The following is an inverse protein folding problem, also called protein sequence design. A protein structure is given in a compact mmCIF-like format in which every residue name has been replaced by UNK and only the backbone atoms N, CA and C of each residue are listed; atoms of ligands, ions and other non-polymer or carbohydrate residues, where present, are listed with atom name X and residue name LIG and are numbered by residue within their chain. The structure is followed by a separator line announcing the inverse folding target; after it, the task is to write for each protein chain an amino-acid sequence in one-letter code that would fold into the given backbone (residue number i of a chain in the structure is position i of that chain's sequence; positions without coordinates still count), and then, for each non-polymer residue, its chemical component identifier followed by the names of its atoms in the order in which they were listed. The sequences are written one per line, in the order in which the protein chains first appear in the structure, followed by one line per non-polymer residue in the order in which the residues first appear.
data_IF_552006194191
#
_entry.id   IF_552006194191
#
_cell.length_a   1.000
_cell.length_b   1.000
_cell.length_c   1.000
_cell.angle_alpha   90.00
_cell.angle_beta   90.00
_cell.angle_gamma   90.00
#
_symmetry.space_group_name_H-M   'P 1'
#
loop_
_entity.id
_entity.type
_entity.pdbx_description
1 polymer ?
#
# COMPACT_ATOMS: atom_id res chain seq x y z
N UNK A 1 -5.53 0.39 -23.65
CA UNK A 1 -5.17 0.41 -22.55
C UNK A 1 -6.05 0.75 -21.59
N UNK A 2 -6.97 0.62 -20.82
CA UNK A 2 -7.65 1.61 -19.95
C UNK A 2 -6.83 1.59 -18.56
N UNK A 3 -6.62 2.57 -18.16
CA UNK A 3 -5.87 2.92 -17.51
C UNK A 3 -7.33 2.98 -16.03
N UNK A 4 -6.84 2.27 -15.03
CA UNK A 4 -7.47 2.55 -13.62
C UNK A 4 -7.16 4.41 -13.21
N UNK A 5 -7.71 5.00 -13.99
CA UNK A 5 -7.92 6.01 -13.84
C UNK A 5 -9.43 6.31 -12.77
N UNK A 6 -9.53 6.49 -11.77
CA UNK A 6 -10.41 7.21 -11.04
C UNK A 6 -10.92 6.19 -9.77
N UNK A 7 -9.83 6.42 -8.61
CA UNK A 7 -10.70 7.01 -7.40
C UNK A 7 -10.34 8.52 -7.43
N UNK A 8 -11.01 9.44 -7.60
CA UNK A 8 -10.94 10.52 -8.20
C UNK A 8 -11.51 11.82 -7.07
N UNK A 9 -11.05 12.70 -7.10
CA UNK A 9 -11.48 13.98 -6.87
C UNK A 9 -12.37 14.49 -7.61
N UNK A 10 -13.66 14.36 -6.53
CA UNK A 10 -14.82 15.47 -6.87
C UNK A 10 -14.03 16.70 -7.32
N UNK A 11 -14.02 17.39 -8.26
CA UNK A 11 -13.90 18.34 -9.06
C UNK A 11 -15.30 19.43 -8.56
N UNK A 12 -14.65 20.22 -7.41
CA UNK A 12 -15.84 21.58 -7.22
C UNK A 12 -15.05 22.61 -7.90
N UNK A 13 -15.01 23.18 -9.06
CA UNK A 13 -14.46 23.68 -10.08
C UNK A 13 -14.67 24.74 -9.19
N UNK A 14 -14.15 25.64 -8.39
CA UNK A 14 -13.98 26.89 -7.69
C UNK A 14 -12.64 27.38 -7.24
N UNK A 15 -12.12 26.36 -6.15
CA UNK A 15 -11.14 26.69 -5.48
C UNK A 15 -10.45 25.81 -4.94
N UNK A 16 -9.86 24.79 -5.92
CA UNK A 16 -9.32 23.56 -5.71
C UNK A 16 -7.93 23.03 -5.18
N UNK A 17 -7.68 23.91 -3.85
CA UNK A 17 -6.43 23.45 -3.08
C UNK A 17 -6.67 22.04 -3.31
N UNK A 18 -5.82 21.23 -4.28
CA UNK A 18 -5.50 19.76 -4.08
C UNK A 18 -4.33 19.54 -3.09
N UNK A 19 -4.97 18.32 -2.06
CA UNK A 19 -4.73 18.01 -0.95
C UNK A 19 -3.97 17.08 -0.97
N UNK A 20 -2.53 16.88 -0.78
CA UNK A 20 -1.66 15.83 -1.14
C UNK A 20 -1.58 14.57 -0.53
N UNK A 21 -1.98 13.60 -1.29
CA UNK A 21 -3.16 12.24 -0.15
C UNK A 21 -2.20 11.81 1.02
N UNK A 22 -0.63 12.14 1.11
CA UNK A 22 0.18 11.96 2.11
C UNK A 22 -0.19 13.14 3.06
N UNK A 23 -1.20 13.25 3.84
CA UNK A 23 -1.25 14.15 4.65
C UNK A 23 -0.58 13.98 6.10
N UNK A 24 0.43 14.65 6.75
CA UNK A 24 0.49 15.00 8.22
C UNK A 24 -0.90 15.60 9.12
N UNK A 25 -1.42 14.60 9.53
CA UNK A 25 -2.87 15.09 10.18
C UNK A 25 -2.16 14.60 11.88
N UNK A 26 -2.59 15.25 12.70
CA UNK A 26 -1.98 15.45 14.28
C UNK A 26 -1.14 14.85 14.52
N UNK A 27 -0.01 15.85 14.28
CA UNK A 27 1.19 15.92 14.89
C UNK A 27 1.12 16.03 16.18
N UNK A 28 1.30 15.61 17.64
CA UNK A 28 1.51 15.74 18.58
C UNK A 28 3.29 15.85 19.44
N UNK A 29 3.53 15.95 20.62
CA UNK A 29 4.74 16.17 21.04
C UNK A 29 5.15 14.48 20.56
N UNK A 30 4.88 13.46 20.68
CA UNK A 30 5.12 11.99 20.33
C UNK A 30 4.61 11.57 19.82
N UNK A 31 3.45 11.79 19.30
CA UNK A 31 3.25 10.91 17.92
C UNK A 31 2.72 11.71 16.64
N UNK A 32 2.81 11.13 15.55
CA UNK A 32 2.68 11.54 14.04
C UNK A 32 1.55 10.68 13.19
N UNK A 33 0.47 11.15 12.25
CA UNK A 33 -0.10 10.09 11.82
C UNK A 33 0.47 10.11 10.32
N UNK A 34 0.53 9.03 9.78
CA UNK A 34 0.70 9.54 8.13
C UNK A 34 -0.50 8.42 7.67
N UNK A 35 -1.38 9.01 6.45
CA UNK A 35 -2.59 8.35 5.83
C UNK A 35 -1.37 7.71 4.51
N UNK A 36 -1.55 6.34 4.44
CA UNK A 36 -0.80 6.43 3.05
C UNK A 36 -2.52 5.84 2.03
N UNK A 37 -2.89 6.40 1.45
CA UNK A 37 -4.56 6.41 0.52
C UNK A 37 -3.97 6.62 -0.68
N UNK A 38 -4.03 6.26 -1.52
CA UNK A 38 -3.86 6.04 -3.08
C UNK A 38 -2.51 4.92 -4.17
N UNK A 39 -2.13 5.74 -5.11
CA UNK A 39 -1.53 5.04 -5.48
C UNK A 39 -0.20 5.37 -5.41
N UNK A 40 0.90 4.26 -5.85
CA UNK A 40 1.80 4.50 -5.43
C UNK A 40 2.71 4.52 -7.03
N UNK A 41 3.40 5.72 -6.97
CA UNK A 41 4.43 6.34 -7.98
C UNK A 41 5.83 6.66 -7.69
N UNK A 42 6.32 6.48 -9.07
CA UNK A 42 7.60 6.51 -9.32
C UNK A 42 7.91 8.41 -9.70
N UNK A 43 8.65 9.23 -9.31
CA UNK A 43 8.89 10.52 -9.27
C UNK A 43 8.65 10.80 -10.72
N UNK A 44 9.63 9.66 -11.49
CA UNK A 44 10.43 9.99 -13.35
C UNK A 44 9.39 9.56 -14.15
N UNK A 45 8.14 8.82 -13.71
CA UNK A 45 7.41 8.33 -15.02
C UNK A 45 5.65 8.51 -14.64
N UNK A 46 5.61 9.00 -13.59
CA UNK A 46 4.03 9.02 -12.92
C UNK A 46 3.34 10.17 -12.23
N UNK A 47 4.39 11.37 -11.92
CA UNK A 47 3.73 12.53 -11.55
C UNK A 47 3.29 13.21 -12.24
N UNK A 48 1.62 12.79 -12.90
CA UNK A 48 1.16 13.39 -13.84
C UNK A 48 -0.09 14.03 -12.89
N UNK A 49 -0.30 13.97 -11.66
CA UNK A 49 -0.57 14.94 -10.67
C UNK A 49 -0.14 14.83 -9.35
N UNK A 50 -0.55 15.95 -9.12
CA UNK A 50 -0.41 16.39 -7.73
C UNK A 50 -0.42 15.79 -6.23
N UNK A 51 -1.25 14.47 -6.36
CA UNK A 51 -1.68 13.77 -5.75
C UNK A 51 -1.10 12.35 -5.57
N UNK A 52 0.04 12.33 -6.14
CA UNK A 52 0.59 11.02 -6.71
C UNK A 52 2.21 10.93 -5.19
N UNK A 53 1.71 9.70 -4.67
CA UNK A 53 2.99 9.13 -3.47
C UNK A 53 3.93 8.68 -4.09
N UNK A 54 5.04 9.24 -3.85
CA UNK A 54 6.79 9.24 -3.96
C UNK A 54 7.41 9.14 -2.98
N UNK A 55 8.45 8.55 -3.14
CA UNK A 55 9.53 8.43 -1.99
C UNK A 55 10.12 9.51 -1.36
N UNK A 56 10.24 11.06 -1.80
CA UNK A 56 10.67 11.83 -1.79
C UNK A 56 9.41 12.41 -0.75
N UNK A 57 8.10 12.50 -1.38
CA UNK A 57 7.15 12.63 0.08
C UNK A 57 7.51 12.30 1.23
N UNK A 58 7.20 11.01 1.20
CA UNK A 58 7.69 10.34 2.37
C UNK A 58 8.37 10.56 2.89
N UNK A 59 9.79 10.88 2.36
CA UNK A 59 11.00 10.91 2.78
C UNK A 59 10.92 12.69 4.07
N UNK A 60 10.58 13.30 3.52
CA UNK A 60 9.99 15.04 3.79
C UNK A 60 9.57 14.90 4.98
N UNK A 61 8.47 13.82 4.88
CA UNK A 61 7.44 13.49 6.08
C UNK A 61 7.96 12.75 7.28
N UNK A 62 8.80 12.00 7.02
CA UNK A 62 9.72 11.37 8.14
C UNK A 62 10.83 12.13 9.11
N UNK A 63 11.14 13.38 7.64
CA UNK A 63 12.11 14.55 8.45
C UNK A 63 11.27 15.61 9.28
N UNK A 64 9.90 15.42 8.63
CA UNK A 64 8.91 16.48 10.07
C UNK A 64 8.42 15.53 10.89
N UNK A 65 8.38 14.04 10.78
CA UNK A 65 7.92 13.74 12.43
C UNK A 65 8.99 13.31 12.98
N UNK A 66 10.05 13.63 12.48
CA UNK A 66 11.33 13.81 13.65
C UNK A 66 11.38 12.73 14.81
N UNK A 67 11.42 11.72 14.32
CA UNK A 67 11.93 10.37 15.35
C UNK A 67 10.50 10.04 16.49
N UNK A 68 9.33 10.75 16.17
CA UNK A 68 8.22 10.64 17.01
C UNK A 68 7.47 9.02 16.65
N UNK A 69 6.69 8.81 17.52
CA UNK A 69 5.90 7.29 16.97
C UNK A 69 5.13 7.80 15.66
N UNK A 70 4.88 6.66 14.98
CA UNK A 70 3.83 6.75 13.49
C UNK A 70 2.77 5.87 13.81
N UNK A 71 1.70 6.37 13.34
CA UNK A 71 0.18 6.12 13.41
C UNK A 71 0.31 5.74 11.83
N UNK A 72 0.34 4.44 11.33
CA UNK A 72 0.56 4.25 9.77
C UNK A 72 -1.24 3.61 9.32
N UNK A 73 -1.82 4.40 8.63
CA UNK A 73 -3.21 4.32 8.07
C UNK A 73 -2.94 3.75 6.32
N UNK A 74 -3.45 2.93 6.48
CA UNK A 74 -3.42 2.39 4.71
C UNK A 74 -4.65 2.17 3.98
N UNK A 75 -4.64 2.60 2.87
CA UNK A 75 -5.78 2.36 1.77
C UNK A 75 -4.49 2.02 0.35
N UNK A 76 -4.14 1.58 -0.22
CA UNK A 76 -3.99 1.51 -1.56
C UNK A 76 -3.94 0.14 -2.07
N UNK A 77 -4.13 0.46 -3.38
CA UNK A 77 -4.11 -0.59 -4.25
C UNK A 77 -2.35 -1.17 -4.83
N UNK A 78 -1.62 -0.37 -3.98
CA UNK A 78 -0.06 -0.62 -4.85
C UNK A 78 0.08 0.14 -5.89
N UNK A 79 1.16 -0.10 -6.95
CA UNK A 79 1.09 0.62 -7.60
C UNK A 79 2.77 0.59 -8.43
N UNK A 80 4.01 1.08 -8.56
CA UNK A 80 5.38 0.56 -8.84
C UNK A 80 5.85 0.18 -7.61
N UNK A 81 6.36 -0.72 -8.21
CA UNK A 81 7.36 -2.35 -7.22
C UNK A 81 8.71 -0.90 -6.76
N UNK A 82 9.25 -0.42 -7.26
CA UNK A 82 10.77 0.19 -7.01
C UNK A 82 10.37 1.16 -5.95
N UNK A 83 9.23 1.95 -6.26
CA UNK A 83 8.37 3.08 -4.91
C UNK A 83 8.44 2.61 -4.04
N UNK A 84 7.57 1.90 -4.11
CA UNK A 84 6.87 1.09 -2.65
C UNK A 84 8.33 0.19 -2.00
N UNK A 85 9.07 -0.42 -2.47
CA UNK A 85 10.26 -0.82 -2.05
C UNK A 85 10.93 0.04 -1.58
N UNK A 86 11.27 1.23 -1.97
CA UNK A 86 11.71 2.34 -1.32
C UNK A 86 11.20 2.86 -0.10
N UNK A 87 9.51 3.48 -0.31
CA UNK A 87 9.09 3.44 0.83
C UNK A 87 9.25 2.60 1.85
N UNK A 88 9.20 1.61 1.92
CA UNK A 88 8.92 0.68 3.09
C UNK A 88 10.48 0.67 3.74
N UNK A 89 11.33 0.78 2.96
CA UNK A 89 12.98 0.92 3.08
C UNK A 89 13.02 2.34 4.17
N UNK A 90 12.50 2.97 3.82
CA UNK A 90 12.56 4.33 4.67
C UNK A 90 11.83 4.20 5.91
N UNK A 91 10.75 3.85 5.90
CA UNK A 91 10.28 3.71 6.95
C UNK A 91 10.61 2.10 7.84
N UNK A 92 11.13 1.41 7.67
CA UNK A 92 11.78 0.41 8.19
C UNK A 92 12.83 1.05 9.40
N UNK A 93 13.73 1.86 8.26
CA UNK A 93 14.38 2.80 8.98
C UNK A 93 14.68 3.77 9.83
N UNK A 94 13.50 4.34 10.06
CA UNK A 94 12.47 5.63 10.72
C UNK A 94 13.11 5.06 12.21
N UNK A 95 13.27 6.00 13.09
CA UNK A 95 13.81 5.50 14.67
C UNK A 95 12.49 5.24 15.24
N UNK A 96 11.58 5.70 15.15
CA UNK A 96 10.38 6.00 15.60
C UNK A 96 9.41 4.72 15.26
N UNK A 97 8.24 4.61 16.66
CA UNK A 97 7.66 3.15 16.61
C UNK A 97 6.63 3.49 15.69
N UNK A 98 6.50 2.69 14.84
CA UNK A 98 5.43 2.31 14.00
C UNK A 98 4.38 0.98 14.57
N UNK A 99 2.96 2.18 14.20
CA UNK A 99 2.01 1.42 14.51
C UNK A 99 1.13 1.46 13.16
N UNK A 100 0.60 0.13 12.53
CA UNK A 100 0.02 -0.11 10.97
C UNK A 100 -1.31 -0.37 10.86
N UNK A 101 -2.24 0.52 10.60
CA UNK A 101 -3.65 -0.33 10.65
C UNK A 101 -4.08 -0.31 9.23
N UNK A 102 -4.86 -1.08 8.57
CA UNK A 102 -5.48 -1.14 7.28
C UNK A 102 -6.96 -0.84 7.37
N UNK A 103 -7.12 0.50 6.67
CA UNK A 103 -8.64 0.74 6.99
C UNK A 103 -9.21 -0.41 5.55
N UNK A 104 -9.19 -0.34 4.63
CA UNK A 104 -9.73 -1.10 3.50
C UNK A 104 -8.81 -2.08 2.89
N UNK A 105 -7.84 -1.40 2.04
CA UNK A 105 -6.79 -2.45 1.23
C UNK A 105 -5.44 -2.15 1.43
N UNK A 106 -4.97 -2.77 1.32
CA UNK A 106 -3.33 -2.83 1.75
C UNK A 106 -3.21 -4.10 -0.04
N UNK A 107 -3.41 -3.65 -0.88
CA UNK A 107 -2.59 -4.25 -2.28
C UNK A 107 -1.12 -4.24 -2.97
N UNK A 108 -1.05 -5.34 -3.90
CA UNK A 108 0.26 -5.85 -4.78
C UNK A 108 1.25 -5.12 -4.04
N UNK A 109 2.07 -4.16 -3.87
CA UNK A 109 3.41 -3.52 -3.46
C UNK A 109 3.07 -3.15 -2.13
N UNK A 110 2.04 -2.20 -2.28
CA UNK A 110 1.67 -1.76 -0.69
C UNK A 110 1.14 -2.71 0.70
N UNK A 111 0.88 -4.20 0.08
CA UNK A 111 0.98 -5.63 1.14
C UNK A 111 1.96 -5.31 1.74
N UNK A 112 3.26 -5.05 1.48
CA UNK A 112 4.47 -4.39 2.08
C UNK A 112 4.39 -3.56 3.92
N UNK A 113 3.72 -2.51 3.60
CA UNK A 113 3.36 -1.67 4.44
C UNK A 113 2.93 -2.13 5.28
N UNK A 114 2.14 -2.79 5.96
CA UNK A 114 1.78 -3.34 7.30
C UNK A 114 3.41 -3.65 7.86
N UNK A 115 3.59 -4.65 7.25
CA UNK A 115 5.29 -5.16 7.90
C UNK A 115 5.88 -4.41 8.20
N UNK A 116 6.04 -3.07 8.27
CA UNK A 116 6.88 -2.09 9.07
C UNK A 116 6.50 -1.82 10.53
N UNK A 117 5.33 -2.36 11.07
CA UNK A 117 4.79 -2.00 12.65
C UNK A 117 6.04 -3.06 13.38
N UNK A 118 5.77 -2.23 14.78
CA UNK A 118 7.06 -2.29 15.32
C UNK A 118 6.52 -3.65 16.37
N UNK A 119 5.16 -3.89 15.74
CA UNK A 119 5.13 -5.12 16.94
C UNK A 119 4.14 -6.31 15.96
N UNK A 120 2.78 -5.78 15.60
CA UNK A 120 1.38 -6.56 15.02
C UNK A 120 1.14 -5.86 14.15
N UNK A 121 0.77 -5.67 13.16
CA UNK A 121 -0.31 -4.97 12.49
C UNK A 121 -1.66 -5.18 12.52
N UNK A 122 -2.25 -4.03 12.41
CA UNK A 122 -4.20 -4.31 12.55
C UNK A 122 -4.50 -4.38 11.24
N UNK A 123 -5.20 -5.58 10.78
CA UNK A 123 -6.08 -6.05 9.49
C UNK A 123 -7.39 -6.01 9.82
N UNK A 124 -8.36 -5.15 9.77
CA UNK A 124 -9.71 -5.39 10.75
C UNK A 124 -10.32 -6.66 9.29
N UNK A 125 -11.83 -7.04 10.30
CA UNK A 125 -12.22 -8.64 9.44
C UNK A 125 -12.91 -8.05 7.83
N UNK A 126 -12.92 -6.79 7.96
CA UNK A 126 -13.49 -5.98 6.61
C UNK A 126 -12.94 -5.36 5.90
N UNK A 127 -11.11 -5.38 6.22
CA UNK A 127 -9.93 -4.79 5.51
C UNK A 127 -9.48 -6.26 4.82
N UNK A 128 -8.89 -5.77 3.66
CA UNK A 128 -8.28 -6.85 2.61
C UNK A 128 -6.41 -6.53 2.51
N UNK A 129 -6.10 -7.87 2.74
CA UNK A 129 -4.29 -7.70 1.95
C UNK A 129 -4.65 -8.34 1.04
N UNK A 130 -4.26 -7.71 -0.35
CA UNK A 130 -3.69 -8.62 -1.67
C UNK A 130 -2.23 -9.02 -2.66
N UNK A 131 -2.23 -10.19 -2.35
CA UNK A 131 -0.62 -10.23 -2.66
C UNK A 131 -0.63 -10.76 -4.53
N UNK A 132 -0.04 -10.92 -4.83
CA UNK A 132 0.34 -11.04 -6.49
C UNK A 132 1.83 -11.22 -7.15
N UNK A 133 2.42 -11.48 -7.85
CA UNK A 133 3.33 -11.58 -8.61
C UNK A 133 3.53 -10.11 -9.18
N UNK A 134 4.77 -9.62 -9.43
CA UNK A 134 4.76 -8.07 -9.84
C UNK A 134 4.88 -8.53 -11.66
N UNK A 135 4.37 -7.61 -12.04
CA UNK A 135 4.13 -7.62 -14.19
C UNK A 135 4.52 -6.31 -14.25
N UNK A 136 4.49 -6.68 -15.67
CA UNK A 136 4.43 -5.44 -16.60
C UNK A 136 4.02 -5.82 -17.85
N UNK A 137 3.88 -4.44 -18.57
CA UNK A 137 3.66 -4.59 -20.25
C UNK A 137 5.42 -4.23 -20.76
N UNK A 138 5.66 -5.15 -21.56
CA UNK A 138 6.73 -5.23 -22.38
C UNK A 138 6.46 -5.78 -23.87
N UNK A 139 7.41 -5.03 -24.90
CA UNK A 139 7.38 -5.41 -25.99
C UNK A 139 8.71 -5.94 -26.45
N UNK A 140 9.08 -6.59 -27.60
CA UNK A 140 10.77 -6.88 -27.42
C UNK A 140 11.21 -8.25 -28.30
N UNK A 141 11.84 -8.58 -28.55
CA UNK A 141 12.54 -9.91 -29.23
C UNK A 141 12.44 -10.83 -28.06
N UNK A 142 12.17 -11.92 -28.86
CA UNK A 142 12.47 -13.44 -27.74
C UNK A 142 13.13 -13.13 -26.61
N UNK A 143 14.57 -12.79 -27.27
CA UNK A 143 15.61 -12.89 -26.06
C UNK A 143 15.02 -11.47 -24.80
N UNK A 144 14.87 -10.48 -25.80
CA UNK A 144 14.68 -8.94 -24.66
C UNK A 144 13.10 -10.08 -23.99
N UNK A 145 12.19 -10.04 -24.06
CA UNK A 145 11.12 -11.08 -23.05
C UNK A 145 11.70 -11.76 -22.43
N UNK A 146 12.45 -13.28 -22.49
CA UNK A 146 12.92 -13.72 -21.83
C UNK A 146 14.16 -12.99 -20.41
N UNK A 147 15.06 -11.89 -20.95
CA UNK A 147 15.33 -11.06 -19.97
C UNK A 147 14.45 -10.10 -18.70
N UNK A 148 13.14 -10.16 -19.53
CA UNK A 148 12.09 -9.37 -18.52
C UNK A 148 11.48 -10.37 -17.40
N UNK A 149 11.13 -11.52 -18.06
CA UNK A 149 10.66 -12.73 -17.29
C UNK A 149 11.81 -13.18 -16.40
N UNK A 150 13.28 -13.28 -16.43
CA UNK A 150 14.44 -13.58 -15.34
C UNK A 150 14.56 -11.90 -14.03
N UNK A 151 14.19 -10.96 -14.84
CA UNK A 151 14.27 -9.54 -14.58
C UNK A 151 13.00 -9.28 -13.20
N UNK A 152 11.74 -10.18 -13.52
CA UNK A 152 11.01 -9.96 -12.76
C UNK A 152 10.62 -10.94 -11.55
N UNK A 153 11.31 -12.26 -11.85
CA UNK A 153 11.91 -13.15 -10.57
C UNK A 153 12.92 -12.84 -10.17
N UNK A 154 13.42 -11.83 -9.65
CA UNK A 154 14.62 -10.84 -8.96
C UNK A 154 14.19 -10.04 -8.66
N UNK A 155 12.90 -9.41 -9.18
CA UNK A 155 12.13 -8.47 -8.07
C UNK A 155 11.53 -9.17 -7.19
N UNK A 156 10.82 -10.56 -7.53
CA UNK A 156 9.56 -11.41 -6.83
C UNK A 156 10.18 -11.60 -5.99
N UNK A 157 11.81 -12.39 -5.83
CA UNK A 157 12.60 -12.84 -4.60
C UNK A 157 12.87 -11.56 -3.89
N UNK A 158 12.65 -10.48 -3.99
CA UNK A 158 12.87 -9.34 -2.66
C UNK A 158 11.99 -9.14 -2.16
N UNK A 159 10.53 -9.27 -3.00
CA UNK A 159 9.55 -8.93 -2.42
C UNK A 159 9.32 -10.45 -1.27
N UNK A 160 9.54 -11.71 -1.64
CA UNK A 160 9.54 -12.61 -1.03
C UNK A 160 10.23 -12.80 0.49
N UNK A 161 11.48 -12.23 0.38
CA UNK A 161 12.34 -11.80 1.62
C UNK A 161 11.58 -10.82 2.45
N UNK A 162 10.84 -10.36 2.40
CA UNK A 162 9.95 -9.49 3.00
C UNK A 162 8.73 -10.18 3.72
N UNK A 163 7.94 -10.91 3.00
CA UNK A 163 7.11 -11.81 3.58
C UNK A 163 7.89 -12.72 4.09
N UNK A 164 8.95 -13.62 4.45
CA UNK A 164 9.35 -14.50 5.07
C UNK A 164 9.99 -14.13 6.65
N UNK A 165 9.94 -12.27 6.34
CA UNK A 165 10.36 -12.27 7.91
C UNK A 165 9.22 -12.10 8.67
N UNK A 166 7.74 -12.60 7.92
CA UNK A 166 6.42 -11.73 9.10
C UNK A 166 5.60 -12.97 8.64
N UNK A 167 5.72 -14.03 8.32
CA UNK A 167 5.31 -15.31 8.36
C UNK A 167 4.47 -15.66 9.96
N UNK A 168 3.22 -15.90 9.44
CA UNK A 168 2.60 -16.60 11.52
C UNK A 168 3.23 -18.37 11.81
N UNK A 169 3.48 -18.47 12.43
CA UNK A 169 3.85 -20.18 13.24
C UNK A 169 3.41 -20.95 12.51
N UNK A 170 4.27 -22.08 11.93
CA UNK A 170 4.40 -22.88 10.46
C UNK A 170 3.51 -22.74 9.69
N UNK A 171 3.91 -21.81 8.66
CA UNK A 171 3.75 -21.21 7.49
C UNK A 171 4.70 -20.98 6.89
N UNK A 172 5.37 -21.37 5.53
CA UNK A 172 6.32 -21.24 4.89
C UNK A 172 6.21 -20.63 3.59
N UNK A 173 7.35 -20.01 3.20
CA UNK A 173 7.16 -19.28 2.09
C UNK A 173 6.76 -19.79 0.87
N UNK A 174 6.92 -20.46 0.72
CA UNK A 174 6.30 -21.65 -0.47
C UNK A 174 4.47 -21.83 -0.54
N UNK A 175 4.31 -21.48 0.69
CA UNK A 175 2.33 -21.34 1.01
C UNK A 175 2.16 -20.11 0.36
N UNK A 176 2.78 -18.49 0.41
CA UNK A 176 2.70 -17.79 0.14
C UNK A 176 3.16 -17.33 -1.18
N UNK A 177 4.39 -18.10 -2.08
CA UNK A 177 4.13 -18.16 -3.53
C UNK A 177 2.91 -18.34 -4.09
N UNK A 178 2.22 -19.48 -3.67
CA UNK A 178 1.17 -20.40 -4.33
C UNK A 178 -0.11 -19.08 -4.13
N UNK A 179 -0.15 -18.71 -3.02
CA UNK A 179 -0.98 -17.32 -2.92
C UNK A 179 -0.61 -16.31 -4.06
N UNK A 180 0.56 -15.80 -4.00
CA UNK A 180 0.83 -14.86 -4.97
C UNK A 180 0.44 -15.32 -6.27
N UNK A 181 1.16 -16.40 -6.68
CA UNK A 181 0.60 -16.80 -8.03
C UNK A 181 -1.12 -17.25 -8.80
N UNK A 182 -1.86 -17.23 -7.53
CA UNK A 182 -3.23 -17.31 -7.64
C UNK A 182 -3.67 -15.97 -7.71
N UNK A 183 -2.97 -14.59 -7.42
CA UNK A 183 -3.63 -13.49 -7.28
C UNK A 183 -4.49 -13.20 -5.74
N UNK A 184 -4.08 -13.23 -4.51
CA UNK A 184 -5.38 -13.89 -3.64
C UNK A 184 -5.48 -12.52 -2.72
N UNK A 185 -6.84 -12.49 -2.51
CA UNK A 185 -7.51 -11.17 -1.73
C UNK A 185 -7.39 -12.10 -0.19
N UNK A 186 -6.89 -11.65 0.81
CA UNK A 186 -7.16 -12.35 2.57
C UNK A 186 -7.87 -11.07 3.07
N UNK A 187 -8.93 -11.68 3.42
CA UNK A 187 -9.53 -10.59 4.71
C UNK A 187 -8.72 -10.51 6.14
N UNK A 188 -9.02 -9.90 6.91
CA UNK A 188 -8.38 -10.10 8.32
C UNK A 188 -7.84 -11.03 8.95
N UNK A 189 -9.00 -11.93 8.78
CA UNK A 189 -9.05 -13.64 9.32
C UNK A 189 -8.35 -14.25 8.85
N UNK A 190 -8.10 -13.60 7.13
CA UNK A 190 -7.40 -15.27 6.37
C UNK A 190 -6.61 -14.60 6.62
N UNK A 191 -5.82 -13.21 6.43
CA UNK A 191 -4.72 -12.91 6.36
C UNK A 191 -3.54 -13.47 7.70
N UNK A 192 -3.97 -13.30 9.13
CA UNK A 192 -3.93 -13.85 10.27
C UNK A 192 -3.53 -15.44 9.97
N UNK A 193 -3.61 -16.03 8.97
CA UNK A 193 -3.48 -17.44 8.89
C UNK A 193 -2.30 -17.71 8.44
N UNK A 194 -1.86 -16.80 7.81
CA UNK A 194 -0.41 -16.89 6.78
C UNK A 194 0.47 -15.89 7.36
N UNK A 195 0.34 -14.60 8.16
CA UNK A 195 0.84 -13.42 8.34
C UNK A 195 0.56 -13.35 9.97
N UNK A 196 2.10 -12.74 10.15
CA UNK A 196 1.59 -12.32 11.79
C UNK A 196 1.11 -11.04 12.27
N UNK A 197 -0.36 -10.71 11.77
CA UNK A 197 -1.20 -10.29 11.94
C UNK A 197 -2.06 -9.55 13.03
N UNK A 198 -2.28 -9.07 13.81
CA UNK A 198 -3.41 -8.56 14.42
C UNK A 198 -4.93 -8.20 13.39
N UNK A 199 -6.07 -9.47 14.06
CA UNK A 199 -7.38 -9.13 13.45
C UNK A 199 -7.83 -8.31 14.46
N UNK A 200 -8.52 -6.65 13.87
CA UNK A 200 -9.06 -6.10 14.47
C UNK A 200 -10.91 -5.90 14.41
N UNK A 201 -11.18 -5.16 14.94
CA UNK A 201 -12.48 -4.95 14.73
C UNK A 201 -13.19 -4.39 13.48
N UNK A 202 -14.21 -4.65 13.39
CA UNK A 202 -14.90 -3.76 12.38
C UNK A 202 -14.46 -2.68 11.94
N UNK A 203 -14.03 -1.67 11.31
CA UNK A 203 -13.82 -0.40 11.50
C UNK A 203 -15.12 0.12 11.65
N UNK A 204 -15.80 0.31 12.53
CA UNK A 204 -17.01 1.47 12.63
C UNK A 204 -16.19 2.43 12.45
N UNK A 205 -16.32 3.30 11.00
CA UNK A 205 -15.79 4.50 10.90
C UNK A 205 -15.98 5.43 11.37
N UNK A 206 -15.37 5.72 12.96
CA UNK A 206 -15.62 6.63 13.70
C UNK A 206 -15.36 7.68 12.37
N UNK A 207 -16.50 8.94 12.08
CA UNK A 207 -16.18 10.12 11.21
C UNK A 207 -15.55 11.02 11.47
N UNK A 208 -14.22 10.59 12.01
CA UNK A 208 -13.44 11.89 12.05
C UNK A 208 -13.01 12.48 10.53
N UNK A 209 -13.75 12.50 9.68
CA UNK A 209 -13.54 13.16 8.38
C UNK A 209 -15.31 13.96 8.44
N UNK A 210 -15.07 15.02 8.62
CA UNK A 210 -16.04 16.27 8.64
C UNK A 210 -15.93 16.97 7.52
N UNK A 211 -16.09 15.95 5.99
CA UNK A 211 -16.43 16.42 4.71
C UNK A 211 -16.25 14.92 3.85
N UNK A 212 -16.63 14.02 4.32
CA UNK A 212 -17.23 12.52 3.01
C UNK A 212 -18.60 12.96 3.13
N UNK A 213 -19.17 14.21 2.20
CA UNK A 213 -20.49 13.80 1.71
C UNK A 213 -20.42 13.24 0.34
N UNK A 214 -21.03 12.27 0.00
CA UNK A 214 -21.53 11.44 -0.88
C UNK A 214 -20.05 11.18 -1.93
N UNK A 215 -19.68 10.15 -1.55
CA UNK A 215 -19.10 8.72 -2.54
C UNK A 215 -21.20 8.39 -3.16
N UNK A 216 -21.19 8.88 -4.67
CA UNK A 216 -22.33 7.68 -4.91
C UNK A 216 -21.07 6.64 -5.79
N UNK A 217 -21.02 5.72 -5.34
CA UNK A 217 -21.05 4.62 -6.46
C UNK A 217 -21.79 4.73 -7.25
N UNK A 218 -22.09 5.35 -8.22
CA UNK A 218 -22.86 5.24 -9.89
C UNK A 218 -22.16 4.24 -10.48
N UNK A 219 -22.67 2.77 -10.60
CA UNK A 219 -22.66 1.51 -11.36
C UNK A 219 -21.41 1.19 -11.41
N UNK A 220 -21.40 -0.19 -11.47
CA UNK A 220 -19.96 -1.28 -11.31
C UNK A 220 -19.84 -1.44 -12.64
N UNK A 221 -18.62 -0.38 -12.99
CA UNK A 221 -17.46 -0.95 -14.27
C UNK A 221 -16.69 -2.16 -13.87
N UNK A 222 -16.97 -2.76 -14.78
CA UNK A 222 -16.48 -3.91 -14.64
C UNK A 222 -14.84 -3.91 -14.53
N UNK A 223 -14.48 -4.64 -12.51
CA UNK A 223 -13.46 -5.17 -12.63
C UNK A 223 -13.11 -5.48 -13.34
N UNK A 224 -12.08 -5.06 -14.31
CA UNK A 224 -10.93 -5.60 -14.92
C UNK A 224 -9.81 -5.74 -13.86
N UNK A 225 -9.49 -6.60 -13.59
CA UNK A 225 -8.16 -6.66 -12.65
C UNK A 225 -6.88 -6.52 -13.60
N UNK A 226 -6.34 -5.99 -13.01
CA UNK A 226 -4.73 -5.24 -13.51
C UNK A 226 -4.27 -5.89 -12.67
#
# INVERSE_FOLDING_TARGET
MPQIKQFIACKNAKTATVKPFCEIKNITDTTADLYFYGDIVSDWWGAWQEEDQYPDAIKNFLAEANGRDLNIYINSGGGSVFAGIAIYNMLKRYQGKKHCFVDALTGSIASLFPFVDSDKPTIPKNAYLMIHKPWCDCEGNANELRKMADTLEAIEAGIWSIYEEHLAEGVTIEQIKELMEAETWLSGEEAAKYFNVSVGEENTAVAAVQDLSLIHISEPTRLRCI
#
